data_IF_508100684349
#
_entry.id   IF_508100684349
#
_cell.length_a   1.000
_cell.length_b   1.000
_cell.length_c   1.000
_cell.angle_alpha   90.00
_cell.angle_beta   90.00
_cell.angle_gamma   90.00
#
_symmetry.space_group_name_H-M   'P 1'
#
loop_
_entity.id
_entity.type
_entity.pdbx_description
1 polymer ?
#
# COMPACT_ATOMS: atom_id res chain seq x y z
N UNK A 1 -5.97 3.87 -6.78
CA UNK A 1 -6.84 2.63 -7.24
C UNK A 1 -7.12 2.37 -6.28
N UNK A 2 -8.76 2.48 -6.91
CA UNK A 2 -9.41 1.74 -5.13
C UNK A 2 -10.10 0.64 -5.52
N UNK A 3 -10.21 0.29 -6.61
CA UNK A 3 -10.49 -1.27 -7.30
C UNK A 3 -11.95 -1.15 -7.43
N UNK A 4 -12.18 -2.31 -6.73
CA UNK A 4 -14.20 -2.65 -6.99
C UNK A 4 -14.28 -1.51 -5.74
N UNK A 5 -13.80 -0.89 -5.10
CA UNK A 5 -14.18 -0.44 -3.69
C UNK A 5 -14.03 -1.37 -2.18
N UNK A 6 -13.54 -2.35 -2.36
CA UNK A 6 -13.59 -3.52 -1.02
C UNK A 6 -12.91 -2.51 0.31
N UNK A 7 -12.12 -1.60 0.30
CA UNK A 7 -11.28 -0.58 1.33
C UNK A 7 -12.01 0.30 1.85
N UNK A 8 -12.90 0.58 0.84
CA UNK A 8 -13.88 1.75 1.02
C UNK A 8 -15.14 1.86 1.85
N UNK A 9 -15.60 -0.13 1.34
CA UNK A 9 -16.87 -0.60 1.67
C UNK A 9 -16.49 -1.14 3.03
N UNK A 10 -15.21 -1.91 3.87
CA UNK A 10 -14.91 -2.53 4.59
C UNK A 10 -15.07 -1.45 5.40
N UNK A 11 -14.07 -0.35 5.32
CA UNK A 11 -14.07 0.74 6.40
C UNK A 11 -15.21 1.48 6.95
N UNK A 12 -16.08 1.55 5.80
CA UNK A 12 -17.75 2.25 6.25
C UNK A 12 -18.08 1.23 7.11
N UNK A 13 -18.24 -0.20 7.06
CA UNK A 13 -19.28 -0.78 7.63
C UNK A 13 -18.18 -1.39 9.17
N UNK A 14 -16.95 -1.13 9.56
CA UNK A 14 -16.50 -1.36 10.34
C UNK A 14 -16.70 -0.01 11.50
N UNK A 15 -16.89 1.42 10.94
CA UNK A 15 -16.66 2.35 11.42
C UNK A 15 -18.58 2.64 11.51
N UNK A 16 -19.43 1.81 10.38
CA UNK A 16 -20.74 1.93 11.06
C UNK A 16 -21.26 1.06 11.94
N UNK A 17 -20.45 -0.22 12.40
CA UNK A 17 -20.68 -1.08 13.55
C UNK A 17 -20.33 -0.90 14.65
N UNK A 18 -19.00 0.24 14.55
CA UNK A 18 -18.90 1.09 15.96
C UNK A 18 -19.65 1.94 16.20
N UNK A 19 -20.00 2.98 15.32
CA UNK A 19 -21.21 3.85 15.67
C UNK A 19 -23.01 3.15 16.15
N UNK A 20 -22.84 1.90 15.59
CA UNK A 20 -23.95 1.13 16.00
C UNK A 20 -24.16 0.91 17.81
N UNK A 21 -22.81 0.59 18.12
CA UNK A 21 -22.15 -0.01 19.31
C UNK A 21 -22.46 1.64 20.33
N UNK A 22 -21.90 2.58 20.22
CA UNK A 22 -22.18 3.24 20.45
C UNK A 22 -23.77 4.10 20.57
N UNK A 23 -24.44 3.90 19.86
CA UNK A 23 -26.40 3.87 19.47
C UNK A 23 -26.59 3.24 20.53
N UNK A 24 -26.42 2.02 20.52
CA UNK A 24 -26.74 0.96 20.68
C UNK A 24 -26.89 1.38 22.85
N UNK A 25 -25.71 1.64 23.32
CA UNK A 25 -25.28 1.97 24.59
C UNK A 25 -25.95 3.12 24.49
N UNK A 26 -26.16 4.37 24.21
CA UNK A 26 -27.01 5.24 24.14
C UNK A 26 -28.45 5.25 24.36
N UNK A 27 -28.97 4.11 23.90
CA UNK A 27 -30.37 3.82 23.70
C UNK A 27 -30.28 3.33 24.83
N UNK A 28 -29.67 2.10 25.43
CA UNK A 28 -29.45 2.01 27.13
C UNK A 28 -29.82 2.59 27.68
N UNK A 29 -28.95 3.87 28.18
CA UNK A 29 -28.88 4.60 28.74
C UNK A 29 -30.18 5.51 28.97
N UNK A 30 -30.58 5.68 27.77
CA UNK A 30 -31.82 6.47 27.74
C UNK A 30 -33.35 5.93 28.18
N UNK A 31 -33.13 4.83 27.80
CA UNK A 31 -34.71 3.66 28.57
C UNK A 31 -34.56 4.40 30.21
N UNK A 32 -33.40 4.41 30.75
CA UNK A 32 -33.85 4.93 32.45
C UNK A 32 -35.05 6.76 32.52
N UNK A 33 -34.82 7.33 30.98
CA UNK A 33 -35.45 8.71 31.26
C UNK A 33 -35.91 8.52 29.84
N UNK A 34 -36.93 9.17 30.08
CA UNK A 34 -38.18 9.31 29.03
C UNK A 34 -37.95 10.33 27.81
N UNK A 35 -36.61 10.02 27.07
CA UNK A 35 -35.97 10.78 26.01
C UNK A 35 -36.13 10.31 24.65
N UNK A 36 -36.82 9.48 24.57
CA UNK A 36 -37.20 8.82 23.02
C UNK A 36 -38.49 9.65 22.38
N UNK A 37 -38.98 10.94 22.94
CA UNK A 37 -40.35 11.87 22.12
C UNK A 37 -39.37 13.08 21.42
N UNK A 38 -38.34 12.74 20.91
CA UNK A 38 -37.71 13.55 19.91
C UNK A 38 -36.47 12.74 18.71
N UNK A 39 -36.87 11.90 18.83
CA UNK A 39 -36.11 10.77 17.43
C UNK A 39 -37.10 10.88 16.35
N UNK A 40 -37.15 12.31 15.63
CA UNK A 40 -38.25 12.26 14.10
C UNK A 40 -37.38 11.86 13.55
N UNK A 41 -37.80 11.57 11.76
CA UNK A 41 -36.86 11.55 10.49
C UNK A 41 -35.49 11.68 10.18
N UNK A 42 -35.45 12.70 11.46
CA UNK A 42 -34.00 13.01 11.22
C UNK A 42 -33.18 12.30 12.67
N UNK A 43 -32.39 11.65 12.14
CA UNK A 43 -32.14 10.76 13.38
C UNK A 43 -30.82 11.28 13.44
N UNK A 44 -30.33 12.33 14.22
CA UNK A 44 -29.24 13.34 14.46
C UNK A 44 -27.73 12.22 14.92
N UNK A 45 -28.39 10.79 15.37
CA UNK A 45 -27.21 9.83 15.50
C UNK A 45 -26.35 9.62 14.79
N UNK A 46 -26.87 8.79 13.22
CA UNK A 46 -25.51 8.64 12.45
C UNK A 46 -24.86 9.70 11.83
N UNK A 47 -23.70 9.64 12.19
CA UNK A 47 -22.54 10.42 11.28
C UNK A 47 -21.87 10.02 10.51
N UNK A 48 -21.69 9.00 10.11
CA UNK A 48 -20.72 8.16 9.41
C UNK A 48 -21.69 7.83 8.01
N UNK A 49 -21.58 8.50 7.09
CA UNK A 49 -21.91 7.94 5.19
C UNK A 49 -21.34 8.14 4.46
N UNK A 50 -21.70 7.82 3.13
CA UNK A 50 -20.73 6.77 2.24
C UNK A 50 -20.56 8.23 1.33
N UNK A 51 -20.91 9.58 1.58
CA UNK A 51 -20.56 10.77 0.95
C UNK A 51 -19.12 11.29 1.66
N UNK A 52 -18.73 10.61 2.94
CA UNK A 52 -17.52 10.87 3.39
C UNK A 52 -16.39 9.95 2.82
N UNK A 53 -16.53 8.78 2.29
CA UNK A 53 -15.85 7.66 1.17
C UNK A 53 -15.52 8.72 -0.60
N UNK A 54 -14.08 8.68 -0.37
CA UNK A 54 -13.74 9.10 -1.53
C UNK A 54 -12.60 8.12 -2.64
N UNK A 55 -12.85 8.12 -4.10
CA UNK A 55 -11.78 6.65 -4.75
C UNK A 55 -11.63 7.69 -5.83
N UNK A 56 -10.58 7.01 -6.48
CA UNK A 56 -9.43 7.50 -7.53
C UNK A 56 -9.51 5.31 -8.65
N UNK A 57 -10.15 5.64 -9.24
CA UNK A 57 -10.28 4.07 -10.07
C UNK A 57 -9.82 4.68 -11.72
N UNK A 58 -9.19 4.01 -12.15
CA UNK A 58 -8.60 3.76 -13.89
C UNK A 58 -10.04 3.32 -14.51
N UNK A 59 -10.56 1.87 -14.02
CA UNK A 59 -11.10 1.28 -14.97
C UNK A 59 -12.59 1.38 -14.18
N UNK A 60 -13.46 2.16 -15.26
CA UNK A 60 -14.86 2.86 -15.86
C UNK A 60 -15.81 1.41 -14.80
N UNK A 61 -15.67 0.72 -15.31
CA UNK A 61 -16.39 -0.91 -14.41
C UNK A 61 -16.01 -1.12 -12.93
N UNK A 62 -14.83 -0.77 -12.44
CA UNK A 62 -14.52 -1.57 -11.21
C UNK A 62 -15.28 0.24 -10.27
N UNK A 63 -15.17 1.42 -11.06
CA UNK A 63 -16.27 2.31 -10.57
C UNK A 63 -17.69 2.53 -10.22
N UNK A 64 -17.84 1.96 -10.98
CA UNK A 64 -19.55 1.61 -11.15
C UNK A 64 -19.69 0.69 -10.16
N UNK A 65 -19.01 -0.64 -9.98
CA UNK A 65 -18.99 -1.43 -8.62
C UNK A 65 -18.90 -1.34 -7.67
N UNK A 66 -17.86 0.08 -7.40
CA UNK A 66 -17.54 0.43 -6.01
C UNK A 66 -18.49 1.25 -5.81
N UNK A 67 -19.40 2.35 -6.64
CA UNK A 67 -20.34 3.28 -6.07
C UNK A 67 -21.27 1.99 -5.52
N UNK A 68 -21.82 0.84 -6.52
CA UNK A 68 -22.95 0.44 -6.21
C UNK A 68 -22.52 -0.37 -4.98
N UNK A 69 -21.37 -0.80 -4.41
CA UNK A 69 -20.63 -1.48 -3.31
C UNK A 69 -21.24 -0.97 -1.73
N UNK A 70 -20.88 0.63 -1.64
CA UNK A 70 -21.00 1.61 -1.21
C UNK A 70 -22.46 1.72 -0.51
N UNK A 71 -23.67 2.00 -1.29
CA UNK A 71 -24.58 2.02 -1.66
C UNK A 71 -25.65 0.52 -1.10
N UNK A 72 -25.11 -0.71 -1.52
CA UNK A 72 -25.45 -2.03 -0.56
C UNK A 72 -24.80 -1.90 0.64
N UNK A 73 -23.85 -1.60 1.16
CA UNK A 73 -23.37 -1.51 2.77
C UNK A 73 -23.80 -0.39 3.45
N UNK A 74 -24.61 1.26 2.73
CA UNK A 74 -25.21 1.97 3.40
C UNK A 74 -26.33 1.30 3.75
N UNK A 75 -27.33 0.57 2.69
CA UNK A 75 -28.64 -0.02 2.63
C UNK A 75 -28.70 -1.12 3.80
N UNK A 76 -27.41 -2.09 4.21
CA UNK A 76 -27.44 -3.10 5.12
C UNK A 76 -27.02 -2.28 6.62
N UNK A 77 -26.42 -0.95 6.59
CA UNK A 77 -25.82 -0.35 7.96
C UNK A 77 -27.31 0.33 8.52
N UNK A 78 -28.05 0.91 7.30
CA UNK A 78 -29.26 1.42 7.92
C UNK A 78 -30.21 0.73 8.57
N UNK A 79 -30.58 -0.71 7.89
CA UNK A 79 -31.25 -1.62 8.46
C UNK A 79 -31.17 -1.88 9.74
N UNK A 80 -29.99 -2.15 10.41
CA UNK A 80 -29.11 -2.70 10.89
C UNK A 80 -29.04 -1.58 12.06
N UNK A 81 -28.97 -0.39 11.83
CA UNK A 81 -29.35 0.61 12.89
C UNK A 81 -30.69 0.63 13.18
N UNK A 82 -31.88 0.86 12.17
CA UNK A 82 -33.70 0.64 12.50
C UNK A 82 -33.50 -0.62 13.13
N UNK A 83 -32.78 -2.00 13.56
CA UNK A 83 -33.56 -2.87 14.52
C UNK A 83 -32.73 -2.32 15.57
N UNK A 84 -31.88 -1.43 15.88
CA UNK A 84 -31.53 -1.21 17.36
C UNK A 84 -32.20 0.03 17.64
N UNK A 85 -32.83 1.18 16.75
CA UNK A 85 -33.56 2.14 17.58
C UNK A 85 -35.22 2.03 17.75
N UNK A 86 -35.61 0.69 16.74
CA UNK A 86 -36.80 0.72 16.43
C UNK A 86 -37.63 1.89 16.01
N UNK A 87 -37.09 2.41 15.25
CA UNK A 87 -37.14 3.38 14.35
C UNK A 87 -37.10 3.54 12.44
N UNK A 88 -38.20 3.30 11.66
CA UNK A 88 -38.18 3.14 10.26
C UNK A 88 -36.83 4.35 9.98
N UNK A 89 -36.42 4.61 9.70
CA UNK A 89 -35.12 5.00 8.53
C UNK A 89 -35.37 5.18 7.26
N UNK A 90 -35.66 6.61 6.55
CA UNK A 90 -35.76 6.53 5.38
C UNK A 90 -34.53 5.91 4.36
N UNK A 91 -34.02 4.88 4.12
CA UNK A 91 -33.25 4.40 3.97
C UNK A 91 -32.99 4.46 2.23
N UNK A 92 -33.95 5.28 1.31
CA UNK A 92 -33.60 4.77 0.13
C UNK A 92 -32.23 5.78 -0.29
N UNK A 93 -31.10 5.70 -0.45
CA UNK A 93 -30.12 6.59 -0.80
C UNK A 93 -30.24 7.60 -2.36
N UNK A 94 -31.34 8.00 -2.90
CA UNK A 94 -30.91 8.48 -4.09
C UNK A 94 -30.77 9.57 -4.29
N UNK A 95 -29.74 9.88 -3.73
CA UNK A 95 -28.52 10.72 -4.22
C UNK A 95 -27.56 10.04 -4.74
N UNK A 96 -26.67 10.43 -5.96
CA UNK A 96 -25.71 10.17 -6.60
C UNK A 96 -24.11 10.83 -6.19
N UNK A 97 -23.77 9.98 -5.07
CA UNK A 97 -22.61 9.95 -4.43
C UNK A 97 -21.65 10.09 -5.87
N UNK A 98 -20.69 11.20 -6.07
CA UNK A 98 -19.67 11.42 -7.07
C UNK A 98 -18.56 10.99 -6.70
N UNK A 99 -18.28 10.90 -5.50
CA UNK A 99 -16.61 11.06 -4.72
C UNK A 99 -15.72 9.64 -5.45
N UNK A 100 -16.51 8.72 -5.61
CA UNK A 100 -15.33 8.21 -6.84
C UNK A 100 -15.71 8.36 -8.33
N UNK A 101 -14.08 8.77 -8.81
CA UNK A 101 -13.52 9.79 -9.90
C UNK A 101 -13.03 8.50 -10.54
N UNK A 102 -12.75 8.42 -11.63
CA UNK A 102 -12.14 7.68 -13.09
C UNK A 102 -11.59 8.35 -12.83
N UNK A 103 -10.36 7.83 -12.82
CA UNK A 103 -9.12 8.05 -13.83
C UNK A 103 -7.47 7.79 -13.38
N UNK A 104 -6.24 7.67 -13.90
CA UNK A 104 -5.18 7.38 -13.19
C UNK A 104 -5.00 8.47 -12.00
N UNK A 105 -4.92 7.67 -11.16
CA UNK A 105 -4.47 8.11 -9.73
C UNK A 105 -3.27 9.23 -9.64
N UNK A 106 -1.89 8.66 -10.32
CA UNK A 106 -0.81 9.64 -10.48
C UNK A 106 -0.74 10.57 -11.17
N UNK A 107 -1.79 10.95 -12.07
CA UNK A 107 -1.99 12.02 -13.02
C UNK A 107 -2.74 12.60 -12.63
N UNK A 108 -4.14 12.68 -11.73
CA UNK A 108 -5.11 13.47 -11.19
C UNK A 108 -4.66 13.75 -9.57
N UNK A 109 -4.71 15.42 -10.08
CA UNK A 109 -4.89 15.95 -8.85
C UNK A 109 -5.70 15.59 -7.76
N UNK A 110 -5.78 14.76 -6.69
CA UNK A 110 -6.30 14.87 -5.86
C UNK A 110 -6.90 15.26 -4.77
N UNK A 111 -5.95 17.19 -4.52
CA UNK A 111 -6.93 18.02 -4.16
C UNK A 111 -8.52 18.30 -4.94
N UNK A 112 -8.31 17.82 -6.36
CA UNK A 112 -9.58 18.04 -7.27
C UNK A 112 -10.82 16.70 -6.48
N UNK A 113 -10.42 15.70 -6.35
CA UNK A 113 -11.07 14.93 -5.75
C UNK A 113 -11.75 15.13 -4.33
N UNK A 114 -11.01 15.57 -3.32
CA UNK A 114 -11.40 15.91 -1.99
C UNK A 114 -10.34 16.76 -1.62
N UNK A 115 -10.69 17.64 -0.65
CA UNK A 115 -9.68 18.99 -0.24
C UNK A 115 -9.12 18.53 1.26
N UNK A 116 -8.24 18.91 1.07
CA UNK A 116 -6.66 18.75 2.23
C UNK A 116 -7.45 18.80 3.58
N UNK A 117 -8.59 19.56 4.04
CA UNK A 117 -9.18 20.31 5.24
C UNK A 117 -10.29 19.03 5.49
N UNK A 118 -10.67 18.60 4.92
CA UNK A 118 -11.65 17.15 4.42
C UNK A 118 -11.10 16.19 4.67
N UNK A 119 -10.20 15.83 4.43
CA UNK A 119 -9.50 14.61 4.17
C UNK A 119 -9.02 14.19 5.96
N UNK A 120 -9.63 12.87 6.41
CA UNK A 120 -8.52 12.49 7.56
C UNK A 120 -7.64 11.28 7.33
N UNK A 121 -7.86 10.31 6.48
CA UNK A 121 -7.00 9.34 6.12
C UNK A 121 -7.07 8.95 4.66
N UNK A 122 -5.30 8.44 4.49
CA UNK A 122 -5.69 7.74 2.52
C UNK A 122 -5.24 6.27 3.12
N UNK A 123 -5.92 5.51 2.29
CA UNK A 123 -5.46 4.09 2.03
C UNK A 123 -5.81 3.10 1.14
N UNK A 124 -5.40 2.44 0.52
CA UNK A 124 -4.97 1.72 -0.67
C UNK A 124 -4.07 0.48 -0.75
N UNK A 125 -4.74 -0.20 -1.72
CA UNK A 125 -3.69 -1.57 -2.07
C UNK A 125 -3.46 -1.05 -3.76
N UNK A 126 -2.25 -0.10 -3.66
CA UNK A 126 -1.71 0.09 -5.08
C UNK A 126 -1.33 -0.84 -6.15
N UNK A 127 -0.91 -1.03 -7.26
CA UNK A 127 -0.76 -2.05 -7.99
C UNK A 127 0.53 -2.70 -7.84
N UNK A 128 1.04 -3.67 -7.51
CA UNK A 128 2.03 -4.26 -7.58
C UNK A 128 3.31 -4.45 -8.67
N UNK A 129 3.80 -3.38 -9.76
CA UNK A 129 4.82 -3.90 -10.59
C UNK A 129 6.01 -3.37 -10.38
N UNK A 130 7.19 -3.82 -10.35
CA UNK A 130 8.33 -3.60 -10.12
C UNK A 130 8.61 -3.15 -11.24
N UNK A 131 10.44 -2.58 -10.89
CA UNK A 131 10.43 -1.50 -11.71
C UNK A 131 10.93 -2.36 -13.45
N UNK A 132 11.57 -2.96 -13.37
CA UNK A 132 11.80 -4.40 -14.36
C UNK A 132 10.39 -4.50 -15.10
N UNK A 133 8.95 -4.64 -14.93
CA UNK A 133 8.21 -5.04 -15.46
C UNK A 133 7.18 -3.59 -15.91
N UNK A 134 7.35 -2.46 -15.50
CA UNK A 134 7.24 -1.23 -16.40
C UNK A 134 6.27 -0.85 -17.19
N UNK A 135 5.58 -1.44 -17.62
CA UNK A 135 5.49 -0.08 -18.86
C UNK A 135 6.09 0.87 -19.27
N UNK A 136 5.99 1.38 -20.50
CA UNK A 136 6.58 3.07 -20.80
C UNK A 136 5.64 4.06 -20.00
N UNK A 137 4.15 3.84 -19.89
CA UNK A 137 3.02 4.56 -19.86
C UNK A 137 3.37 4.89 -18.03
N UNK A 138 3.42 3.58 -17.35
CA UNK A 138 3.73 3.70 -16.14
C UNK A 138 4.85 4.03 -15.79
N UNK A 139 5.95 4.32 -16.46
CA UNK A 139 7.28 4.91 -16.54
C UNK A 139 7.14 6.09 -16.81
N UNK A 140 6.69 7.02 -17.43
CA UNK A 140 6.11 8.52 -17.66
C UNK A 140 5.11 8.81 -16.71
N UNK A 141 4.30 8.01 -15.72
CA UNK A 141 3.57 8.51 -14.37
C UNK A 141 4.34 8.80 -13.49
N UNK A 142 5.34 7.72 -13.18
CA UNK A 142 6.22 7.94 -12.37
C UNK A 142 7.34 9.36 -12.46
N UNK A 143 7.74 9.42 -13.79
CA UNK A 143 8.44 10.93 -14.19
C UNK A 143 7.85 11.72 -13.72
N UNK A 144 6.25 11.90 -14.37
CA UNK A 144 5.67 13.14 -14.22
C UNK A 144 5.23 13.54 -12.92
N UNK A 145 5.64 12.89 -11.84
CA UNK A 145 5.82 12.83 -10.28
C UNK A 145 6.91 13.84 -10.03
N UNK A 146 7.74 14.21 -10.63
CA UNK A 146 9.40 15.16 -10.22
C UNK A 146 9.98 14.19 -8.72
N UNK A 147 9.99 13.22 -8.47
CA UNK A 147 10.20 13.13 -7.22
C UNK A 147 11.96 13.11 -7.11
N UNK A 148 12.64 13.06 -7.96
CA UNK A 148 14.07 12.87 -7.89
C UNK A 148 14.23 11.86 -7.37
N UNK A 149 13.54 10.61 -7.14
CA UNK A 149 13.70 8.71 -6.77
C UNK A 149 14.55 8.22 -7.75
N UNK A 150 14.77 8.84 -9.42
CA UNK A 150 15.23 7.90 -9.80
C UNK A 150 14.30 7.43 -10.60
N UNK A 151 14.80 6.54 -11.79
CA UNK A 151 13.90 5.24 -12.78
C UNK A 151 14.09 4.18 -12.75
N UNK A 152 14.30 3.42 -10.98
CA UNK A 152 14.54 2.38 -10.72
C UNK A 152 13.96 1.87 -9.66
N UNK A 153 12.62 2.58 -9.00
CA UNK A 153 11.25 2.36 -7.97
C UNK A 153 10.37 1.57 -8.39
N UNK A 154 9.72 0.99 -8.02
CA UNK A 154 8.65 0.10 -8.39
C UNK A 154 7.29 0.73 -8.12
N UNK A 155 6.40 0.53 -8.86
CA UNK A 155 5.22 1.64 -9.58
C UNK A 155 4.45 1.91 -7.83
N UNK A 156 4.21 1.21 -7.49
CA UNK A 156 3.52 1.39 -6.04
C UNK A 156 4.27 2.53 -5.40
N UNK A 157 5.45 3.10 -5.28
CA UNK A 157 6.28 4.41 -4.70
C UNK A 157 5.56 5.84 -5.25
N UNK A 158 4.85 5.17 -6.49
CA UNK A 158 4.29 6.53 -7.19
C UNK A 158 3.40 7.17 -5.82
N UNK A 159 2.23 6.15 -5.09
CA UNK A 159 1.63 6.45 -4.44
C UNK A 159 1.82 7.02 -2.99
N UNK A 160 2.73 6.91 -2.10
CA UNK A 160 3.40 7.56 -1.32
C UNK A 160 4.38 8.80 -1.95
N UNK A 161 4.73 9.15 -2.75
CA UNK A 161 5.07 10.04 -3.32
C UNK A 161 3.66 11.34 -3.40
N UNK A 162 2.64 11.06 -4.00
CA UNK A 162 1.25 11.61 -3.83
C UNK A 162 0.82 12.04 -2.47
N UNK A 163 0.92 10.50 -1.51
CA UNK A 163 0.16 11.06 -0.56
C UNK A 163 1.03 11.78 0.33
N UNK A 164 2.96 11.90 0.12
CA UNK A 164 3.02 12.65 0.83
C UNK A 164 3.11 14.59 0.85
N UNK A 165 3.23 14.40 -0.55
CA UNK A 165 2.71 15.89 -0.68
C UNK A 165 1.54 16.04 -0.62
N UNK A 166 0.28 15.34 -0.34
CA UNK A 166 -1.13 16.05 0.00
C UNK A 166 -0.87 16.23 1.24
N UNK A 167 -0.50 14.92 2.21
CA UNK A 167 -0.55 15.14 3.84
C UNK A 167 0.43 16.15 4.59
N UNK A 168 1.46 16.51 3.86
CA UNK A 168 2.58 17.58 3.82
C UNK A 168 1.74 18.71 4.93
N UNK A 169 2.47 18.87 6.17
CA UNK A 169 1.85 19.38 7.17
C UNK A 169 0.23 19.43 7.30
N UNK A 170 -0.20 18.23 7.60
CA UNK A 170 -1.68 18.26 8.14
C UNK A 170 -1.75 17.03 9.04
N UNK A 171 -2.78 17.13 9.20
CA UNK A 171 -2.80 15.97 10.69
C UNK A 171 -3.61 14.25 9.60
N UNK A 172 -3.67 14.52 8.34
CA UNK A 172 -3.71 13.56 7.48
C UNK A 172 -2.83 12.06 7.81
N UNK A 173 -3.05 10.48 8.10
CA UNK A 173 -2.39 9.91 7.96
C UNK A 173 -2.50 9.05 6.60
N UNK A 174 -1.77 8.15 5.94
CA UNK A 174 -1.53 7.38 5.23
C UNK A 174 -1.17 6.07 5.20
N UNK A 175 -1.86 5.00 4.49
CA UNK A 175 -1.27 3.54 5.18
C UNK A 175 -1.99 2.62 3.53
N UNK A 176 -0.94 2.33 2.99
CA UNK A 176 -0.47 1.54 2.17
C UNK A 176 -0.36 -0.08 2.12
N UNK A 177 -0.91 -1.05 1.16
CA UNK A 177 -0.45 -2.25 1.17
C UNK A 177 0.35 -2.35 -0.08
N UNK A 178 1.87 -2.76 -0.26
CA UNK A 178 2.60 -3.12 -1.08
C UNK A 178 3.40 -4.42 -1.06
N UNK A 179 4.09 -4.26 -1.71
CA UNK A 179 5.16 -5.46 -2.02
C UNK A 179 6.21 -5.01 -0.77
N UNK A 180 7.06 -6.53 -0.26
CA UNK A 180 7.92 -6.37 0.60
C UNK A 180 8.98 -5.31 0.48
N UNK A 181 9.26 -5.51 -1.04
CA UNK A 181 10.40 -4.49 -1.94
C UNK A 181 10.54 -3.01 -1.13
N UNK A 182 9.35 -2.33 -1.20
CA UNK A 182 9.80 -0.79 -0.97
C UNK A 182 10.53 -0.84 0.56
N UNK A 183 10.42 -1.88 1.54
CA UNK A 183 11.26 -1.70 2.96
C UNK A 183 12.31 -2.31 2.84
N UNK A 184 13.28 -2.95 1.60
CA UNK A 184 14.02 -3.59 1.21
C UNK A 184 15.20 -3.16 0.49
N UNK A 185 16.70 -3.58 0.33
CA UNK A 185 17.21 -3.37 -0.65
C UNK A 185 17.33 -1.29 -1.65
N UNK A 186 18.01 -1.51 -2.47
CA UNK A 186 18.14 -0.14 -3.02
C UNK A 186 17.13 0.55 -3.20
N UNK A 187 15.75 0.00 -2.74
CA UNK A 187 14.56 1.04 -2.88
C UNK A 187 14.26 1.46 -1.67
N UNK A 188 14.87 1.32 -0.59
CA UNK A 188 14.46 1.75 0.49
C UNK A 188 15.20 3.34 0.58
N UNK A 189 16.70 3.50 0.07
CA UNK A 189 17.12 4.83 -0.03
C UNK A 189 16.87 5.64 -0.82
N UNK A 190 16.08 5.03 -2.39
CA UNK A 190 15.64 6.12 -3.86
C UNK A 190 14.18 6.54 -2.94
N UNK A 191 13.45 6.09 -1.96
CA UNK A 191 11.91 6.53 -2.16
C UNK A 191 11.76 7.06 -0.39
N UNK A 192 12.63 6.22 0.52
CA UNK A 192 12.41 7.04 1.54
C UNK A 192 13.10 7.64 2.59
N UNK A 193 14.32 8.11 1.51
CA UNK A 193 15.73 9.22 1.66
C UNK A 193 14.34 10.66 1.42
N UNK A 194 14.07 10.84 0.36
CA UNK A 194 13.22 11.89 -0.15
C UNK A 194 11.65 11.95 0.39
N UNK A 195 11.01 10.99 1.03
CA UNK A 195 10.09 11.27 1.56
C UNK A 195 10.10 11.99 2.67
N UNK A 196 11.57 11.56 3.72
CA UNK A 196 11.83 12.26 4.89
C UNK A 196 12.30 13.32 4.94
N UNK A 197 13.05 13.72 3.71
CA UNK A 197 14.09 14.56 3.58
C UNK A 197 13.36 15.77 3.41
N UNK A 198 12.23 15.84 2.10
CA UNK A 198 11.13 16.69 1.66
C UNK A 198 10.31 16.97 2.51
N UNK A 199 9.65 16.03 3.23
CA UNK A 199 8.03 16.17 3.68
C UNK A 199 8.34 15.71 5.66
N UNK A 200 9.24 15.19 5.95
CA UNK A 200 9.14 14.22 6.83
C UNK A 200 8.35 13.60 7.31
N UNK A 201 8.55 12.50 6.44
CA UNK A 201 7.55 11.64 6.49
C UNK A 201 7.88 10.30 7.78
N UNK A 202 7.31 10.11 8.51
CA UNK A 202 7.68 8.86 9.51
C UNK A 202 6.76 8.15 9.38
N UNK A 203 7.18 6.89 10.04
CA UNK A 203 6.29 5.51 10.20
C UNK A 203 5.49 5.08 11.66
N UNK A 204 4.32 5.35 11.20
CA UNK A 204 3.35 5.86 12.33
C UNK A 204 2.86 3.83 13.13
N UNK A 205 3.13 3.23 12.14
CA UNK A 205 2.60 1.41 12.28
C UNK A 205 3.35 1.11 10.87
N UNK A 206 3.52 -0.70 11.41
CA UNK A 206 3.76 -1.48 9.61
C UNK A 206 3.17 -2.65 10.45
N UNK A 207 2.66 -3.67 9.32
CA UNK A 207 2.87 -4.98 9.47
C UNK A 207 3.92 -5.48 8.47
N UNK A 208 4.78 -6.45 9.32
CA UNK A 208 6.12 -6.61 8.80
C UNK A 208 5.78 -7.96 7.33
N UNK A 209 6.67 -8.51 6.86
CA UNK A 209 6.31 -9.19 5.45
C UNK A 209 5.00 -10.57 5.59
N UNK A 210 3.93 -10.36 4.85
CA UNK A 210 2.78 -11.50 5.38
C UNK A 210 2.83 -12.05 3.73
N UNK A 211 2.82 -13.08 3.25
CA UNK A 211 2.39 -13.94 2.56
C UNK A 211 0.91 -13.59 1.97
N UNK A 212 0.61 -12.97 0.79
CA UNK A 212 -0.27 -12.10 0.05
C UNK A 212 -1.21 -13.97 -0.82
N UNK A 213 -2.12 -14.76 -0.08
CA UNK A 213 -2.39 -15.49 -0.53
C UNK A 213 -3.63 -14.99 -1.21
N UNK A 214 -3.27 -15.06 -2.66
CA UNK A 214 -4.73 -14.79 -3.68
C UNK A 214 -5.78 -16.33 -3.95
N UNK A 215 -6.87 -16.20 -3.50
CA UNK A 215 -8.03 -17.03 -4.27
C UNK A 215 -8.29 -17.36 -5.93
N UNK A 216 -6.83 -16.69 -6.53
CA UNK A 216 -7.13 -16.73 -8.42
C UNK A 216 -6.20 -18.58 -8.44
N UNK A 217 -6.67 -18.75 -9.33
CA UNK A 217 -6.17 -20.35 -9.50
C UNK A 217 -5.09 -20.49 -9.99
N UNK A 218 -3.91 -19.29 -10.32
CA UNK A 218 -2.99 -19.10 -10.37
C UNK A 218 -1.90 -18.22 -9.14
N UNK A 219 -1.47 -18.79 -8.19
CA UNK A 219 -1.42 -18.42 -6.88
C UNK A 219 0.34 -17.91 -7.09
N UNK A 220 -0.06 -16.60 -7.53
CA UNK A 220 1.38 -15.78 -7.45
C UNK A 220 1.95 -15.62 -6.01
N UNK A 221 2.59 -16.70 -5.31
CA UNK A 221 2.78 -15.67 -3.93
C UNK A 221 3.30 -14.45 -3.71
N UNK A 222 2.51 -13.32 -3.13
CA UNK A 222 3.88 -12.38 -3.48
C UNK A 222 3.93 -12.26 -1.71
N UNK A 223 5.04 -11.36 -1.57
CA UNK A 223 5.17 -11.05 -0.19
C UNK A 223 4.92 -9.24 0.27
N UNK A 224 4.28 -8.95 1.07
CA UNK A 224 3.42 -7.78 1.27
C UNK A 224 3.61 -6.95 2.94
N UNK A 225 3.80 -6.03 2.53
CA UNK A 225 4.06 -5.24 4.32
C UNK A 225 2.62 -4.34 3.78
N UNK A 226 2.23 -3.78 4.68
CA UNK A 226 1.15 -2.63 5.02
C UNK A 226 1.70 -1.32 6.15
N UNK A 227 2.27 -0.43 5.48
CA UNK A 227 2.61 0.68 6.07
C UNK A 227 1.90 1.90 6.25
N UNK A 228 1.93 2.20 7.74
CA UNK A 228 0.95 3.26 7.89
C UNK A 228 1.88 4.77 8.19
N UNK A 229 1.65 5.53 7.67
CA UNK A 229 2.42 7.16 7.65
C UNK A 229 2.28 7.89 7.63
N UNK A 230 2.88 8.95 8.47
CA UNK A 230 2.44 10.54 8.99
C UNK A 230 3.41 11.65 8.36
N UNK A 231 3.14 12.71 8.06
CA UNK A 231 4.10 13.91 8.62
C UNK A 231 4.30 14.93 10.01
N UNK A 232 2.89 14.61 10.88
CA UNK A 232 2.94 15.22 11.61
C UNK A 232 3.42 14.59 13.16
N UNK A 233 4.03 15.12 13.94
CA UNK A 233 4.92 14.53 15.01
C UNK A 233 3.87 13.78 16.15
N UNK A 234 3.39 12.75 16.04
CA UNK A 234 3.09 12.39 16.92
C UNK A 234 3.79 11.66 18.35
N UNK A 235 3.34 12.29 19.32
CA UNK A 235 3.99 11.76 20.74
C UNK A 235 3.57 10.01 20.89
N UNK A 236 2.40 9.44 19.63
CA UNK A 236 2.45 8.29 20.27
C UNK A 236 3.47 7.01 20.12
N UNK A 237 3.57 6.25 20.60
CA UNK A 237 4.68 5.08 19.87
C UNK A 237 3.89 4.35 18.77
N UNK A 238 4.89 3.84 18.06
CA UNK A 238 4.37 3.52 16.89
C UNK A 238 4.61 2.12 17.16
N UNK A 239 3.74 1.25 16.53
CA UNK A 239 3.26 -0.07 16.58
C UNK A 239 3.73 -1.39 15.18
N UNK A 240 4.62 -1.70 15.72
CA UNK A 240 5.38 -2.93 14.48
C UNK A 240 4.65 -4.28 14.81
N UNK A 241 3.61 -4.37 13.98
CA UNK A 241 3.53 -5.99 13.51
C UNK A 241 4.08 -7.01 13.10
N UNK A 242 4.22 -7.90 13.47
CA UNK A 242 4.79 -9.32 12.86
C UNK A 242 4.01 -10.28 13.71
N UNK A 243 3.21 -10.74 12.62
CA UNK A 243 2.24 -12.19 12.99
C UNK A 243 1.17 -11.70 14.05
N UNK A 244 1.34 -12.78 14.84
CA UNK A 244 0.26 -12.61 16.19
C UNK A 244 0.87 -11.21 17.00
N UNK A 245 2.04 -10.99 16.76
CA UNK A 245 2.93 -10.22 18.02
C UNK A 245 3.13 -8.89 16.90
N UNK A 246 3.02 -7.85 18.21
CA UNK A 246 2.82 -6.05 18.53
C UNK A 246 3.78 -5.71 19.01
N UNK A 247 5.07 -5.18 19.24
CA UNK A 247 5.44 -4.05 19.04
C UNK A 247 5.83 -2.71 19.36
N UNK A 248 5.55 -2.24 20.56
CA UNK A 248 5.86 -0.45 20.49
C UNK A 248 7.25 -0.55 20.55
N UNK A 249 7.25 0.78 19.50
CA UNK A 249 8.35 0.89 18.58
C UNK A 249 9.05 2.40 19.04
N UNK A 250 10.19 2.74 19.38
CA UNK A 250 10.39 4.44 19.52
C UNK A 250 10.81 5.13 18.48
N UNK A 251 10.47 4.19 17.14
CA UNK A 251 11.18 4.75 15.48
C UNK A 251 10.54 3.20 14.70
N UNK A 252 9.98 3.00 13.88
CA UNK A 252 10.10 2.32 12.73
C UNK A 252 10.61 2.82 11.31
N UNK A 253 11.88 2.02 11.74
CA UNK A 253 12.65 2.59 10.47
C UNK A 253 12.12 2.18 8.98
N UNK A 254 12.53 2.68 8.00
CA UNK A 254 11.89 2.07 6.32
C UNK A 254 12.45 0.37 6.08
N UNK A 255 13.48 0.35 6.85
CA UNK A 255 13.82 -1.28 7.01
C UNK A 255 12.35 -2.04 7.58
N UNK A 256 11.64 -1.44 8.40
CA UNK A 256 10.49 -2.08 9.49
C UNK A 256 11.00 -2.66 10.27
N UNK A 257 12.11 -1.68 11.27
CA UNK A 257 12.92 -2.32 12.13
C UNK A 257 12.48 -1.12 13.45
N UNK A 258 12.36 -1.48 14.63
CA UNK A 258 12.38 -0.61 15.49
C UNK A 258 14.23 0.02 15.94
N UNK A 259 14.47 0.94 15.37
CA UNK A 259 15.92 1.04 15.37
C UNK A 259 15.80 2.34 14.62
N UNK A 260 16.79 3.42 14.66
CA UNK A 260 17.62 4.48 14.00
C UNK A 260 17.18 4.27 12.22
N UNK A 261 16.58 5.56 12.00
CA UNK A 261 16.49 5.53 10.51
C UNK A 261 18.00 6.11 9.85
N UNK A 262 18.66 4.61 8.91
CA UNK A 262 19.64 5.01 8.52
C UNK A 262 19.39 4.16 6.92
N UNK A 263 20.07 5.22 5.80
CA UNK A 263 20.02 5.16 4.30
C UNK A 263 21.13 4.16 3.90
N UNK A 264 20.57 2.83 3.16
CA UNK A 264 22.55 2.16 2.74
C UNK A 264 22.08 2.78 1.38
N UNK A 265 22.73 3.90 0.74
CA UNK A 265 23.12 4.05 -0.65
C UNK A 265 23.76 2.94 -1.51
N UNK A 266 23.25 2.94 -3.00
CA UNK A 266 24.19 1.95 -3.63
C UNK A 266 25.74 2.46 -3.62
N UNK A 267 26.39 1.21 -3.69
CA UNK A 267 27.51 1.71 -3.60
C UNK A 267 28.92 0.76 -4.50
N UNK A 268 29.63 1.17 -5.40
CA UNK A 268 30.66 0.28 -6.39
C UNK A 268 31.88 -0.12 -5.41
N UNK A 269 31.87 0.84 -4.12
CA UNK A 269 32.81 0.00 -3.34
C UNK A 269 32.46 -0.34 -1.91
N UNK A 270 33.31 -1.77 -0.92
CA UNK A 270 32.74 -1.49 0.50
C UNK A 270 33.35 -0.23 1.46
N UNK A 271 32.57 -0.11 2.41
CA UNK A 271 32.53 0.99 3.34
C UNK A 271 34.15 0.53 3.86
N UNK A 272 34.22 -0.68 4.57
CA UNK A 272 35.24 -1.48 4.99
C UNK A 272 36.56 -1.78 3.95
N UNK A 273 37.51 -1.89 4.62
CA UNK A 273 38.60 -2.31 3.68
C UNK A 273 38.95 -3.69 4.08
N UNK A 274 37.96 -4.07 2.81
CA UNK A 274 37.37 -5.72 2.42
C UNK A 274 37.69 -5.83 1.00
N UNK A 275 38.30 -7.32 0.77
CA UNK A 275 38.10 -7.65 -0.82
C UNK A 275 37.17 -7.40 -1.33
N UNK A 276 37.24 -6.78 -2.33
CA UNK A 276 36.01 -6.57 -3.78
C UNK A 276 35.15 -7.92 -3.61
N UNK A 277 33.87 -7.85 -3.67
CA UNK A 277 32.51 -8.88 -3.89
C UNK A 277 32.63 -8.65 -5.29
N UNK A 278 33.01 -9.19 -6.10
CA UNK A 278 32.50 -9.31 -7.63
C UNK A 278 30.82 -10.22 -7.77
N UNK A 279 30.55 -10.11 -8.65
CA UNK A 279 29.36 -10.64 -9.07
C UNK A 279 29.98 -12.14 -9.63
N UNK A 280 28.88 -12.94 -8.66
CA UNK A 280 29.66 -14.46 -9.56
C UNK A 280 29.61 -14.89 -11.09
N UNK A 281 30.08 -16.34 -11.60
CA UNK A 281 29.38 -16.26 -13.11
C UNK A 281 27.72 -16.50 -12.98
N UNK A 282 27.29 -15.41 -14.00
CA UNK A 282 25.96 -15.50 -14.12
C UNK A 282 26.02 -15.68 -15.87
N UNK A 283 25.08 -16.81 -16.26
CA UNK A 283 25.28 -16.85 -17.92
C UNK A 283 23.91 -15.79 -18.53
N UNK A 284 24.66 -15.20 -18.94
CA UNK A 284 23.66 -14.22 -19.91
C UNK A 284 23.59 -13.99 -21.52
N UNK A 285 23.78 -15.08 -21.60
CA UNK A 285 23.95 -15.65 -23.00
C UNK A 285 22.66 -16.89 -23.96
N UNK A 286 21.87 -17.18 -22.39
CA UNK A 286 20.75 -18.10 -22.49
C UNK A 286 21.25 -19.30 -22.76
N UNK A 287 22.31 -19.57 -21.59
CA UNK A 287 22.83 -20.82 -21.83
C UNK A 287 24.22 -21.71 -22.68
N UNK A 288 24.18 -20.40 -24.02
CA UNK A 288 24.81 -21.27 -25.01
C UNK A 288 26.36 -21.58 -24.61
N UNK A 289 26.85 -21.03 -23.94
CA UNK A 289 28.32 -21.11 -23.22
C UNK A 289 28.44 -22.04 -21.89
N UNK A 290 27.46 -22.49 -21.44
CA UNK A 290 27.43 -23.67 -20.25
C UNK A 290 27.74 -25.04 -21.12
N UNK A 291 28.47 -25.83 -20.40
CA UNK A 291 29.09 -27.13 -21.14
C UNK A 291 28.41 -28.12 -20.08
N UNK A 292 27.38 -28.91 -20.38
CA UNK A 292 26.52 -29.59 -19.28
C UNK A 292 27.45 -30.62 -18.73
N UNK A 293 28.53 -31.22 -19.20
CA UNK A 293 29.14 -32.40 -19.56
C UNK A 293 30.45 -32.16 -19.47
N UNK A 294 31.10 -33.06 -18.63
CA UNK A 294 32.96 -32.73 -19.09
C UNK A 294 33.16 -33.21 -20.09
N UNK A 295 32.23 -34.32 -20.44
CA UNK A 295 32.76 -34.87 -22.14
C UNK A 295 32.57 -34.30 -22.74
N UNK A 296 31.63 -33.32 -23.19
CA UNK A 296 31.56 -31.84 -23.82
C UNK A 296 32.32 -31.03 -23.81
N UNK A 297 33.20 -30.89 -23.02
CA UNK A 297 34.17 -29.91 -22.32
C UNK A 297 35.26 -30.76 -22.95
N UNK A 298 35.80 -32.00 -22.94
CA UNK A 298 37.05 -32.81 -23.29
C UNK A 298 36.62 -32.65 -24.88
N UNK A 299 35.61 -33.15 -25.56
CA UNK A 299 35.68 -33.32 -26.44
C UNK A 299 35.70 -31.32 -27.32
N UNK A 300 35.62 -30.27 -27.04
CA UNK A 300 35.26 -29.07 -27.13
C UNK A 300 36.89 -29.14 -27.73
N UNK A 301 37.76 -29.29 -26.21
CA UNK A 301 39.22 -29.45 -26.34
C UNK A 301 39.70 -29.73 -27.07
N UNK A 302 39.26 -30.95 -27.75
CA UNK A 302 39.65 -32.21 -28.77
C UNK A 302 40.05 -31.44 -29.89
N UNK A 303 38.82 -30.75 -30.13
CA UNK A 303 38.29 -30.01 -31.51
C UNK A 303 39.16 -28.56 -31.97
N UNK A 304 39.00 -27.93 -30.99
CA UNK A 304 39.91 -26.61 -30.59
C UNK A 304 40.68 -26.77 -29.62
N UNK A 305 41.82 -27.23 -29.33
CA UNK A 305 43.02 -27.16 -27.90
C UNK A 305 42.83 -25.71 -27.61
N UNK A 306 43.02 -24.56 -28.10
CA UNK A 306 42.78 -23.44 -27.82
C UNK A 306 41.85 -22.92 -26.77
N UNK A 307 40.83 -24.03 -26.84
CA UNK A 307 39.51 -23.47 -25.95
C UNK A 307 40.06 -23.99 -24.57
N UNK A 308 40.85 -24.95 -23.90
CA UNK A 308 41.40 -25.20 -22.87
C UNK A 308 41.57 -24.25 -22.02
N UNK A 309 41.85 -22.72 -22.11
CA UNK A 309 42.00 -21.78 -20.92
C UNK A 309 41.37 -20.95 -20.75
N UNK A 310 40.06 -20.94 -21.29
CA UNK A 310 38.37 -20.38 -21.20
C UNK A 310 37.48 -21.41 -20.48
N UNK A 311 38.03 -22.66 -20.78
CA UNK A 311 36.74 -23.63 -20.11
C UNK A 311 37.06 -23.38 -18.45
N UNK A 312 36.11 -22.81 -17.39
CA UNK A 312 36.36 -23.20 -16.51
C UNK A 312 35.17 -23.83 -15.63
N UNK A 313 35.64 -24.53 -14.51
CA UNK A 313 34.39 -25.60 -13.36
C UNK A 313 33.47 -24.40 -13.44
N UNK A 314 31.65 -24.56 -13.69
CA UNK A 314 30.99 -23.71 -13.00
C UNK A 314 30.33 -24.00 -11.87
N UNK A 315 30.80 -23.35 -10.56
CA UNK A 315 30.18 -23.64 -9.27
C UNK A 315 29.42 -22.30 -8.91
N UNK A 316 27.92 -23.32 -8.95
CA UNK A 316 26.62 -22.50 -8.80
C UNK A 316 26.10 -22.77 -7.07
N UNK A 317 25.50 -22.08 -6.48
CA UNK A 317 24.83 -22.35 -5.15
C UNK A 317 23.56 -23.33 -4.55
N UNK A 318 24.26 -24.41 -4.86
CA UNK A 318 22.82 -25.33 -4.30
C UNK A 318 21.73 -24.50 -3.62
#
# INVERSE_FOLDING_TARGET
ACGSGNFLTETYLSLRRLENEIITDQTKEAQGQTAMMGLGADFAGIKVSIGQFYGIEINDFAVTVARTALWIAESQMMKETEAIISIPLNSLPLKSYTNIVEGNALRIDWETVVQKKELSYIMGNPPFVGYAYQSKAQKDDLAALNTGAGKNIDYVAGWYFKAAVLINKTNVKAAFVSTNSISQGEQVAAIWKLLEENYSVHIDFAYRTFRWDSEASLKAHVHCVIIGFSTSQNSQSAKLYNGPHIIEAKNINPYLLDAPTVFIEKRSKPICDVPLMNKGSQPTDGGNLILETKEIADDLIKAEPKARKYIREFVGAE
#
